data_IF_529949404551
#
_entry.id   IF_529949404551
#
_cell.length_a   1.000
_cell.length_b   1.000
_cell.length_c   1.000
_cell.angle_alpha   90.00
_cell.angle_beta   90.00
_cell.angle_gamma   90.00
#
_symmetry.space_group_name_H-M   'P 1'
#
loop_
_entity.id
_entity.type
_entity.pdbx_description
1 polymer ?
#
# COMPACT_ATOMS: atom_id res chain seq x y z
N UNK A 1 22.98 -10.75 -5.33
CA UNK A 1 23.28 -9.76 -5.65
C UNK A 1 23.94 -9.35 -6.98
N UNK A 2 23.00 -9.32 -8.11
CA UNK A 2 24.26 -9.13 -9.28
C UNK A 2 24.52 -7.57 -9.50
N UNK A 3 25.51 -7.19 -9.53
CA UNK A 3 26.16 -5.88 -10.28
C UNK A 3 25.22 -5.28 -11.07
N UNK A 4 24.50 -4.77 -11.02
CA UNK A 4 23.62 -3.70 -12.31
C UNK A 4 24.37 -2.90 -12.72
N UNK A 5 24.51 -3.45 -14.01
CA UNK A 5 25.09 -2.56 -14.94
C UNK A 5 24.32 -1.52 -15.64
N UNK A 6 23.11 -0.85 -14.72
CA UNK A 6 22.59 0.29 -14.59
C UNK A 6 23.21 1.18 -13.63
N UNK A 7 24.03 2.36 -14.23
CA UNK A 7 24.22 3.76 -13.34
C UNK A 7 23.19 4.55 -12.63
N UNK A 8 23.15 4.88 -11.86
CA UNK A 8 22.20 5.79 -11.10
C UNK A 8 22.81 7.11 -11.24
N UNK A 9 21.90 7.95 -11.64
CA UNK A 9 22.03 9.16 -12.59
C UNK A 9 21.48 10.17 -11.63
N UNK A 10 22.39 10.88 -11.11
CA UNK A 10 22.17 12.56 -9.98
C UNK A 10 21.30 13.30 -10.68
N UNK A 11 19.79 13.54 -9.89
CA UNK A 11 18.93 14.46 -10.43
C UNK A 11 18.66 15.56 -11.12
N UNK A 12 20.25 16.04 -10.24
CA UNK A 12 19.80 17.89 -10.70
C UNK A 12 20.90 17.68 -12.06
N UNK A 13 21.58 16.64 -12.16
CA UNK A 13 22.53 16.52 -13.41
C UNK A 13 21.49 16.33 -14.72
N UNK A 14 20.49 15.25 -14.73
CA UNK A 14 19.12 14.74 -15.39
C UNK A 14 18.68 16.19 -15.91
N UNK A 15 17.97 16.66 -14.65
CA UNK A 15 17.14 18.12 -14.91
C UNK A 15 18.10 18.94 -16.18
N UNK A 16 19.52 19.38 -15.64
CA UNK A 16 20.15 20.23 -16.23
C UNK A 16 20.77 19.94 -17.86
N UNK A 17 20.57 18.26 -18.24
CA UNK A 17 20.46 18.10 -19.37
C UNK A 17 18.87 17.82 -20.50
N UNK A 18 17.64 17.70 -19.58
CA UNK A 18 16.86 16.74 -20.38
C UNK A 18 15.26 17.30 -20.23
N UNK A 19 15.63 18.79 -18.97
CA UNK A 19 14.58 19.32 -17.94
C UNK A 19 13.42 18.37 -17.42
N UNK A 20 12.74 18.98 -16.75
CA UNK A 20 11.93 17.57 -15.63
C UNK A 20 10.74 18.08 -16.02
N UNK A 21 9.95 18.19 -17.37
CA UNK A 21 9.02 17.59 -17.73
C UNK A 21 8.64 16.28 -18.32
N UNK A 22 10.60 15.89 -18.71
CA UNK A 22 10.40 14.48 -19.16
C UNK A 22 10.11 13.17 -18.33
N UNK A 23 10.12 13.96 -16.78
CA UNK A 23 9.54 12.58 -15.58
C UNK A 23 8.41 12.68 -15.59
N UNK A 24 7.45 13.96 -15.85
CA UNK A 24 6.39 14.29 -15.39
C UNK A 24 5.45 13.75 -16.64
N UNK A 25 5.73 14.07 -18.04
CA UNK A 25 4.90 13.35 -19.16
C UNK A 25 5.24 12.08 -18.93
N UNK A 26 6.23 11.24 -18.78
CA UNK A 26 6.02 10.01 -19.14
C UNK A 26 6.03 8.80 -17.65
N UNK A 27 5.43 9.67 -16.49
CA UNK A 27 5.05 9.19 -14.90
C UNK A 27 3.81 8.08 -14.98
N UNK A 28 3.88 6.98 -14.87
CA UNK A 28 2.58 5.93 -15.27
C UNK A 28 1.61 6.95 -14.41
N UNK A 29 0.45 6.85 -15.30
CA UNK A 29 -0.91 7.21 -14.39
C UNK A 29 -1.81 5.59 -13.76
N UNK A 30 -1.69 6.05 -12.14
CA UNK A 30 -2.36 5.44 -11.30
C UNK A 30 -3.36 5.09 -11.34
N UNK A 31 -4.19 3.58 -11.24
CA UNK A 31 -5.44 3.64 -11.16
C UNK A 31 -6.03 3.26 -9.35
N UNK A 32 -6.57 4.56 -8.85
CA UNK A 32 -7.26 3.73 -6.90
C UNK A 32 -8.52 3.37 -7.38
N UNK A 33 -9.01 2.79 -6.53
CA UNK A 33 -10.26 2.50 -5.54
C UNK A 33 -10.34 3.99 -4.87
N UNK A 34 -11.98 4.27 -5.11
CA UNK A 34 -12.98 5.34 -3.81
C UNK A 34 -12.67 4.51 -3.09
N UNK A 35 -13.43 3.52 -2.81
CA UNK A 35 -13.84 2.33 -1.53
C UNK A 35 -12.70 1.61 -0.66
N UNK A 36 -11.85 1.84 -0.95
CA UNK A 36 -10.73 1.15 0.07
C UNK A 36 -10.57 1.79 1.42
N UNK A 37 -10.98 1.47 2.42
CA UNK A 37 -10.73 2.22 3.90
C UNK A 37 -9.75 1.55 4.51
N UNK A 38 -9.20 2.38 5.40
CA UNK A 38 -8.46 2.02 6.82
C UNK A 38 -9.67 2.51 7.98
N UNK A 39 -10.12 2.04 9.02
CA UNK A 39 -10.41 2.13 10.25
C UNK A 39 -8.70 2.82 11.01
N UNK A 40 -9.27 4.14 11.37
CA UNK A 40 -8.47 4.71 11.36
C UNK A 40 -8.21 4.62 13.58
N UNK A 41 -9.68 4.54 13.69
CA UNK A 41 -10.26 4.97 15.45
C UNK A 41 -11.10 3.91 15.77
N UNK A 42 -9.87 2.13 15.19
CA UNK A 42 -10.66 1.17 16.15
C UNK A 42 -10.28 1.60 17.79
N UNK A 43 -9.74 2.36 18.03
CA UNK A 43 -9.28 2.41 19.62
C UNK A 43 -10.66 3.57 19.90
N UNK A 44 -10.64 4.54 19.32
CA UNK A 44 -11.92 5.20 19.50
C UNK A 44 -13.25 4.47 20.04
N UNK A 45 -13.72 3.16 18.79
CA UNK A 45 -14.62 2.48 19.61
C UNK A 45 -14.59 1.59 20.57
N UNK A 46 -13.39 1.52 20.57
CA UNK A 46 -13.38 0.53 22.07
C UNK A 46 -13.97 1.46 23.04
N UNK A 47 -13.09 2.59 23.47
CA UNK A 47 -13.56 3.90 24.61
C UNK A 47 -14.82 4.40 24.36
N UNK A 48 -15.53 4.28 22.90
CA UNK A 48 -16.84 4.29 23.11
C UNK A 48 -17.66 3.59 23.97
N UNK A 49 -17.29 2.19 23.95
CA UNK A 49 -18.13 1.05 24.39
C UNK A 49 -18.17 0.97 25.96
N UNK A 50 -16.59 1.59 26.21
CA UNK A 50 -16.84 1.18 27.68
C UNK A 50 -17.08 2.39 28.26
N UNK A 51 -17.05 3.80 27.78
CA UNK A 51 -17.71 4.49 28.16
C UNK A 51 -19.23 4.96 28.24
N UNK A 52 -19.62 4.20 27.37
CA UNK A 52 -21.28 3.82 27.58
C UNK A 52 -21.58 3.57 28.40
N UNK A 53 -20.68 1.89 28.62
CA UNK A 53 -21.16 0.90 29.26
C UNK A 53 -21.01 1.28 31.19
N UNK A 54 -19.69 2.35 31.11
CA UNK A 54 -19.68 2.76 32.52
C UNK A 54 -20.66 4.04 32.95
N UNK A 55 -20.65 4.70 31.67
CA UNK A 55 -21.93 5.74 32.04
C UNK A 55 -23.53 4.83 32.39
N UNK A 56 -23.69 3.64 31.51
CA UNK A 56 -25.21 2.95 32.13
C UNK A 56 -25.20 2.50 33.63
N UNK A 57 -23.80 1.78 33.85
CA UNK A 57 -23.49 1.35 35.18
C UNK A 57 -23.79 2.54 35.99
N UNK A 58 -23.25 3.69 35.75
CA UNK A 58 -23.12 4.80 36.97
C UNK A 58 -24.36 5.29 37.21
N UNK A 59 -25.73 5.28 36.00
CA UNK A 59 -27.07 5.50 36.03
C UNK A 59 -28.08 4.90 36.67
N UNK A 60 -27.45 2.85 36.56
CA UNK A 60 -28.47 1.77 37.18
C UNK A 60 -27.70 2.48 38.42
N UNK A 61 -26.93 2.53 39.02
CA UNK A 61 -26.24 2.21 40.48
C UNK A 61 -26.98 3.49 41.42
N UNK A 62 -27.19 4.92 40.68
CA UNK A 62 -27.59 5.83 40.82
C UNK A 62 -29.18 5.82 40.92
N UNK A 63 -29.95 5.04 40.07
CA UNK A 63 -31.51 5.26 40.36
C UNK A 63 -31.80 3.84 41.56
N UNK A 64 -30.99 3.09 41.86
CA UNK A 64 -30.92 2.09 43.15
C UNK A 64 -30.90 2.96 44.27
N UNK A 65 -29.88 3.83 44.41
CA UNK A 65 -29.95 5.01 45.31
C UNK A 65 -30.00 5.64 45.84
N UNK A 66 -31.38 6.28 44.60
CA UNK A 66 -32.24 7.36 44.66
C UNK A 66 -33.04 7.29 45.77
N UNK A 67 -33.69 6.11 46.46
CA UNK A 67 -34.21 6.45 47.96
C UNK A 67 -33.25 6.88 48.82
N UNK A 68 -32.44 6.55 48.93
CA UNK A 68 -31.07 6.76 49.87
C UNK A 68 -30.59 8.34 50.19
N UNK A 69 -30.15 8.41 48.67
CA UNK A 69 -29.29 9.44 48.39
C UNK A 69 -28.96 9.85 47.11
N UNK A 70 -29.65 10.65 46.97
CA UNK A 70 -29.27 11.55 44.92
C UNK A 70 -28.85 12.73 45.14
N UNK A 71 -27.81 13.15 44.32
CA UNK A 71 -26.70 14.46 44.39
C UNK A 71 -27.11 14.75 42.47
N UNK A 72 -28.05 15.70 43.12
CA UNK A 72 -28.37 16.17 41.66
C UNK A 72 -27.22 17.09 40.82
N UNK A 73 -26.79 17.89 41.64
CA UNK A 73 -25.24 18.62 41.16
C UNK A 73 -24.13 17.92 41.00
N UNK A 74 -23.91 16.40 41.25
CA UNK A 74 -22.90 15.40 41.00
C UNK A 74 -23.63 14.80 39.56
N UNK A 75 -24.72 14.22 39.55
CA UNK A 75 -25.64 13.41 38.51
C UNK A 75 -25.23 13.98 37.44
N UNK A 76 -25.82 14.97 36.94
CA UNK A 76 -25.89 15.79 36.06
C UNK A 76 -24.83 16.29 34.79
N UNK A 77 -23.99 16.64 35.99
CA UNK A 77 -22.66 17.22 35.14
C UNK A 77 -21.73 15.97 34.55
N UNK A 78 -21.23 14.66 35.12
CA UNK A 78 -21.40 13.52 35.08
C UNK A 78 -21.65 12.84 33.62
N UNK A 79 -23.28 12.96 33.52
CA UNK A 79 -23.90 12.54 32.10
C UNK A 79 -23.31 13.67 31.09
N UNK A 80 -23.62 14.90 31.26
CA UNK A 80 -22.62 15.69 30.54
C UNK A 80 -21.45 16.07 29.96
N UNK A 81 -20.61 15.43 30.68
CA UNK A 81 -19.34 15.44 30.57
C UNK A 81 -19.10 13.67 29.47
N UNK A 82 -20.09 12.80 30.34
CA UNK A 82 -19.81 11.79 29.44
C UNK A 82 -20.06 11.56 28.04
N UNK A 83 -21.83 11.89 28.20
CA UNK A 83 -22.10 12.52 26.90
C UNK A 83 -21.69 13.10 25.36
N UNK A 84 -20.85 14.01 26.20
CA UNK A 84 -19.94 14.87 25.38
C UNK A 84 -18.69 14.12 24.52
N UNK A 85 -17.88 13.28 25.45
CA UNK A 85 -16.96 12.49 25.10
C UNK A 85 -17.42 11.54 24.26
N UNK A 86 -18.68 10.72 24.64
CA UNK A 86 -19.20 9.70 24.07
C UNK A 86 -19.65 10.33 22.32
N UNK A 87 -19.98 11.81 22.14
CA UNK A 87 -20.38 12.31 20.85
C UNK A 87 -18.91 12.56 20.37
N UNK A 88 -17.88 12.83 20.41
CA UNK A 88 -17.01 12.79 20.17
C UNK A 88 -16.18 11.84 19.19
N UNK A 89 -16.35 10.80 20.19
CA UNK A 89 -15.40 9.19 20.06
C UNK A 89 -16.30 8.90 18.99
N UNK A 90 -17.97 8.80 19.10
CA UNK A 90 -18.55 8.36 17.80
C UNK A 90 -18.67 9.10 16.60
N UNK A 91 -18.20 10.58 17.11
CA UNK A 91 -18.24 11.19 15.33
C UNK A 91 -16.69 10.97 14.70
N UNK A 92 -15.36 11.00 15.77
CA UNK A 92 -14.59 10.53 15.32
C UNK A 92 -14.40 9.13 14.61
N UNK A 93 -15.40 7.85 15.47
CA UNK A 93 -16.01 6.73 14.96
C UNK A 93 -16.01 6.70 12.97
N UNK A 94 -17.30 7.21 12.88
CA UNK A 94 -18.18 7.07 11.68
C UNK A 94 -17.15 8.14 10.84
N UNK A 95 -16.27 9.19 10.92
CA UNK A 95 -15.26 9.63 10.27
C UNK A 95 -13.86 9.64 9.96
N UNK A 96 -13.76 8.10 10.57
CA UNK A 96 -12.61 7.43 11.00
C UNK A 96 -11.81 6.41 9.51
N UNK A 97 -12.88 6.46 8.65
CA UNK A 97 -13.29 5.70 7.52
C UNK A 97 -12.30 6.21 6.67
N UNK A 98 -10.79 6.69 6.65
CA UNK A 98 -9.90 7.27 5.45
C UNK A 98 -10.12 6.17 4.55
N UNK A 99 -10.31 6.71 3.69
CA UNK A 99 -9.95 6.01 2.16
C UNK A 99 -8.70 5.93 1.76
N UNK A 100 -7.95 4.49 1.79
CA UNK A 100 -6.83 4.53 0.95
C UNK A 100 -6.49 5.41 -0.26
N UNK A 101 -5.28 6.65 -0.01
CA UNK A 101 -5.09 7.79 -1.26
C UNK A 101 -3.83 7.15 -1.51
N UNK A 102 -3.71 7.72 -2.97
CA UNK A 102 -2.16 7.79 -3.37
C UNK A 102 -1.95 9.37 -2.23
N UNK A 103 -0.69 9.30 -2.12
CA UNK A 103 -0.10 10.39 -1.96
C UNK A 103 0.80 11.13 -2.26
N UNK A 104 1.42 10.78 -2.89
CA UNK A 104 3.08 11.06 -4.18
C UNK A 104 3.83 9.71 -4.00
N UNK A 105 4.21 10.42 -5.74
CA UNK A 105 5.25 9.59 -5.94
C UNK A 105 6.82 10.12 -5.83
N UNK A 106 7.60 8.84 -5.26
CA UNK A 106 9.07 9.32 -5.79
C UNK A 106 9.21 8.61 -6.85
N UNK A 107 11.05 9.13 -6.72
CA UNK A 107 11.24 8.02 -8.27
C UNK A 107 13.43 8.47 -8.36
N UNK A 108 13.43 7.29 -9.34
CA UNK A 108 15.06 7.89 -9.64
C UNK A 108 14.87 6.70 -10.96
N UNK A 109 16.38 7.91 -11.24
CA UNK A 109 16.47 7.30 -12.91
C UNK A 109 17.98 6.71 -12.58
N UNK A 110 17.81 5.84 -13.80
CA UNK A 110 19.08 5.31 -14.36
C UNK A 110 18.91 5.08 -15.84
N UNK A 111 20.72 4.85 -15.81
CA UNK A 111 21.41 5.00 -17.45
C UNK A 111 21.87 3.79 -17.62
N UNK A 112 21.97 3.36 -18.97
CA UNK A 112 22.74 2.60 -19.56
C UNK A 112 22.92 2.77 -20.68
N UNK A 113 24.81 3.46 -21.39
CA UNK A 113 25.09 3.45 -22.22
C UNK A 113 25.63 2.45 -22.92
N UNK A 114 24.58 1.45 -23.67
CA UNK A 114 25.01 -0.07 -25.10
C UNK A 114 26.04 0.03 -25.53
N UNK A 115 26.10 1.10 -26.59
CA UNK A 115 26.81 1.85 -28.01
C UNK A 115 26.77 3.57 -27.64
N UNK A 116 27.68 3.63 -28.83
CA UNK A 116 28.23 5.27 -28.79
C UNK A 116 26.82 6.06 -29.95
N UNK A 117 25.71 5.17 -30.09
CA UNK A 117 24.78 5.78 -31.01
C UNK A 117 23.20 5.47 -30.01
N UNK A 118 22.97 4.69 -29.06
CA UNK A 118 22.29 4.68 -28.32
C UNK A 118 22.57 4.50 -26.84
N UNK A 119 21.79 5.42 -26.05
CA UNK A 119 21.62 5.13 -24.53
C UNK A 119 20.21 4.80 -23.98
N UNK A 120 20.09 3.77 -22.97
CA UNK A 120 18.88 3.31 -22.47
C UNK A 120 18.48 3.96 -20.94
N UNK A 121 17.63 4.33 -20.82
CA UNK A 121 16.96 5.06 -19.68
C UNK A 121 16.09 3.89 -19.22
N UNK A 122 15.95 4.45 -17.65
CA UNK A 122 14.80 3.34 -16.75
C UNK A 122 14.55 4.18 -15.82
N UNK A 123 12.98 4.93 -15.58
CA UNK A 123 12.68 5.55 -14.43
C UNK A 123 11.80 4.46 -13.49
N UNK A 124 12.34 4.58 -12.28
CA UNK A 124 12.19 3.63 -11.56
C UNK A 124 11.00 4.48 -10.32
N UNK A 125 9.60 4.20 -10.70
CA UNK A 125 8.33 5.13 -9.91
C UNK A 125 8.36 4.54 -8.47
N UNK A 126 7.98 5.30 -7.61
CA UNK A 126 7.47 4.86 -6.18
C UNK A 126 6.58 5.22 -6.23
N UNK A 127 5.00 4.86 -6.11
CA UNK A 127 3.75 5.38 -5.53
C UNK A 127 3.68 5.05 -4.27
N UNK A 128 3.28 6.09 -3.55
CA UNK A 128 3.05 5.83 -2.05
C UNK A 128 1.20 5.98 -1.73
N UNK A 129 1.03 5.22 -0.94
CA UNK A 129 -0.19 5.03 -0.51
C UNK A 129 -0.16 5.74 1.05
N UNK A 130 -1.21 5.89 1.48
CA UNK A 130 -1.76 6.35 2.66
C UNK A 130 -1.68 4.97 3.57
N UNK A 131 -1.59 3.77 3.02
CA UNK A 131 -2.40 2.98 3.66
C UNK A 131 -2.27 1.67 3.13
N UNK A 132 -2.05 0.27 3.75
CA UNK A 132 -2.54 -1.08 2.40
C UNK A 132 -3.97 -1.84 3.31
N UNK A 133 -4.61 -2.10 2.84
CA UNK A 133 -5.69 -3.36 3.28
C UNK A 133 -5.39 -4.80 2.95
N UNK A 134 -5.32 -5.75 3.48
CA UNK A 134 -5.26 -7.29 2.89
C UNK A 134 -6.76 -7.73 2.65
N UNK A 135 -6.65 -8.78 1.56
CA UNK A 135 -8.38 -9.34 1.16
C UNK A 135 -8.35 -10.34 2.97
N UNK A 136 -8.15 -10.87 3.25
CA UNK A 136 -8.24 -11.83 4.55
C UNK A 136 -8.10 -10.60 5.73
N UNK A 137 -9.42 -10.29 6.16
CA UNK A 137 -9.79 -8.95 7.32
C UNK A 137 -9.07 -9.82 8.60
N UNK A 138 -8.64 -10.74 9.05
CA UNK A 138 -7.78 -11.49 10.20
C UNK A 138 -6.64 -11.38 9.71
N UNK A 139 -5.72 -11.22 8.45
CA UNK A 139 -4.59 -11.26 8.29
C UNK A 139 -4.14 -9.93 8.00
N UNK A 140 -5.35 -9.17 8.05
CA UNK A 140 -4.70 -7.72 7.84
C UNK A 140 -4.39 -7.08 9.06
N UNK A 141 -5.35 -7.99 10.23
CA UNK A 141 -4.65 -7.53 11.76
C UNK A 141 -3.67 -7.60 11.82
N UNK A 142 -3.46 -8.46 11.83
CA UNK A 142 -1.60 -8.85 11.85
C UNK A 142 -0.54 -8.57 11.14
N UNK A 143 -0.94 -8.05 9.91
CA UNK A 143 -0.34 -7.13 8.74
C UNK A 143 -0.18 -5.88 9.31
N UNK A 144 -1.51 -5.11 10.36
CA UNK A 144 -1.35 -4.07 10.94
C UNK A 144 -0.17 -4.19 11.89
N UNK A 145 -0.50 -5.05 12.68
CA UNK A 145 0.79 -5.33 14.22
C UNK A 145 1.91 -5.84 13.79
N UNK A 146 1.94 -6.42 12.59
CA UNK A 146 3.73 -5.94 12.15
C UNK A 146 4.01 -4.57 11.38
N UNK A 147 3.07 -3.87 10.78
CA UNK A 147 3.46 -2.48 10.31
C UNK A 147 3.89 -1.90 11.38
N UNK A 148 2.55 -1.86 12.68
CA UNK A 148 2.96 -0.73 13.46
C UNK A 148 3.88 -0.90 14.73
N UNK A 149 4.28 -2.46 14.71
CA UNK A 149 5.50 -2.99 15.92
C UNK A 149 6.67 -2.90 14.72
N UNK A 150 7.11 -3.55 14.10
CA UNK A 150 8.14 -3.80 13.08
C UNK A 150 8.96 -2.65 12.23
N UNK A 151 7.52 -2.15 11.31
CA UNK A 151 8.19 -0.92 10.09
C UNK A 151 7.53 0.47 10.71
N UNK A 152 7.04 0.58 12.11
CA UNK A 152 6.80 1.71 12.88
C UNK A 152 5.98 2.90 11.86
N UNK A 153 5.64 2.53 10.34
CA UNK A 153 4.86 3.18 9.21
C UNK A 153 4.04 2.62 8.47
N UNK A 154 2.41 3.02 8.48
CA UNK A 154 1.51 2.87 8.01
C UNK A 154 1.48 2.82 6.35
N UNK A 155 2.02 3.71 5.80
CA UNK A 155 2.45 3.93 4.40
C UNK A 155 2.36 2.64 3.48
N UNK A 156 2.13 2.60 2.62
CA UNK A 156 2.43 1.18 1.83
C UNK A 156 2.96 2.15 0.70
N UNK A 157 4.20 1.20 -0.35
CA UNK A 157 4.70 1.88 -1.47
C UNK A 157 4.52 0.53 -2.51
N UNK A 158 4.56 1.18 -3.64
CA UNK A 158 5.09 0.16 -5.02
C UNK A 158 6.25 0.93 -5.77
N UNK A 159 6.33 -0.08 -6.89
CA UNK A 159 7.24 -0.08 -7.56
C UNK A 159 6.77 -0.42 -9.59
N UNK A 160 7.24 0.26 -10.07
CA UNK A 160 6.61 0.47 -11.55
C UNK A 160 7.96 1.16 -12.39
N UNK A 161 8.30 0.19 -12.97
CA UNK A 161 9.40 0.77 -14.19
C UNK A 161 9.50 1.47 -15.57
N UNK A 162 9.73 2.21 -15.55
CA UNK A 162 9.41 2.78 -17.41
C UNK A 162 11.09 2.75 -17.72
N UNK A 163 10.81 2.19 -19.11
CA UNK A 163 12.11 1.85 -19.86
C UNK A 163 11.78 2.70 -21.25
N UNK A 164 13.25 3.62 -21.37
CA UNK A 164 13.29 4.31 -22.81
C UNK A 164 14.56 4.01 -23.29
N UNK A 165 13.82 4.20 -24.54
CA UNK A 165 15.51 4.43 -25.67
C UNK A 165 15.65 6.08 -26.08
N UNK A 166 16.98 6.55 -25.99
CA UNK A 166 17.10 7.60 -26.75
C UNK A 166 18.34 7.16 -28.00
N UNK A 167 18.14 7.80 -28.64
CA UNK A 167 19.27 7.82 -30.00
C UNK A 167 20.12 9.06 -29.53
N UNK A 168 21.63 8.62 -29.42
CA UNK A 168 22.34 9.88 -29.14
C UNK A 168 22.40 10.74 -29.89
N UNK A 169 22.14 10.76 -31.30
CA UNK A 169 21.90 12.10 -31.88
C UNK A 169 20.66 12.67 -32.15
N UNK A 170 19.54 12.45 -30.95
CA UNK A 170 18.44 12.64 -30.73
C UNK A 170 17.99 12.84 -29.24
N UNK A 171 19.03 13.63 -28.91
CA UNK A 171 19.24 13.05 -26.84
C UNK A 171 17.99 13.80 -26.51
N UNK A 172 17.24 14.79 -27.09
CA UNK A 172 15.83 15.08 -26.11
C UNK A 172 14.50 14.19 -26.65
N UNK A 173 14.17 13.20 -27.57
CA UNK A 173 13.80 12.46 -27.78
C UNK A 173 13.70 10.98 -27.30
N UNK A 174 13.05 11.07 -25.96
CA UNK A 174 12.68 9.52 -25.24
C UNK A 174 11.82 8.69 -26.07
N UNK A 175 12.23 7.45 -26.48
CA UNK A 175 11.46 6.40 -26.88
C UNK A 175 11.00 6.01 -26.02
N UNK A 176 9.55 5.88 -25.47
CA UNK A 176 9.02 4.89 -24.31
C UNK A 176 9.18 3.51 -25.19
N UNK A 177 9.80 2.44 -24.16
CA UNK A 177 9.45 1.03 -24.97
C UNK A 177 8.12 0.50 -24.51
N UNK A 178 8.20 0.65 -22.78
CA UNK A 178 7.09 0.13 -22.01
C UNK A 178 7.19 0.39 -20.47
N UNK A 179 6.34 -0.83 -19.60
CA UNK A 179 6.32 -0.69 -18.29
C UNK A 179 6.71 -2.22 -17.45
N UNK A 180 7.55 -2.01 -16.30
CA UNK A 180 7.85 -3.41 -15.68
C UNK A 180 7.48 -3.11 -14.43
N UNK A 181 6.28 -3.95 -14.00
CA UNK A 181 6.03 -3.70 -12.41
C UNK A 181 5.54 -5.53 -12.17
N UNK A 182 5.39 -5.52 -11.01
CA UNK A 182 5.11 -6.99 -10.07
C UNK A 182 3.34 -7.08 -10.44
N UNK A 183 3.30 -8.20 -11.20
CA UNK A 183 1.94 -9.10 -11.60
C UNK A 183 1.72 -10.06 -11.66
N UNK A 184 0.44 -10.42 -10.65
CA UNK A 184 0.06 -11.15 -9.63
C UNK A 184 -0.43 -12.28 -10.70
N UNK A 185 0.03 -13.47 -11.21
CA UNK A 185 -0.44 -14.68 -11.73
C UNK A 185 -1.39 -15.65 -10.97
N UNK A 186 -2.33 -15.91 -11.94
CA UNK A 186 -3.82 -16.35 -11.39
C UNK A 186 -4.99 -16.29 -11.79
N UNK A 187 -5.89 -16.69 -11.14
CA UNK A 187 -7.23 -16.36 -11.38
C UNK A 187 -7.29 -14.90 -10.14
N UNK A 188 -7.81 -13.80 -10.43
CA UNK A 188 -7.50 -12.48 -9.91
C UNK A 188 -9.13 -13.21 -9.08
N UNK A 189 -9.61 -12.78 -7.78
CA UNK A 189 -10.56 -12.49 -6.95
C UNK A 189 -11.02 -13.78 -6.84
N UNK A 190 -10.71 -14.98 -7.35
CA UNK A 190 -11.09 -16.36 -6.50
C UNK A 190 -10.55 -16.46 -5.84
N UNK A 191 -9.05 -16.70 -5.30
CA UNK A 191 -8.24 -17.24 -4.56
C UNK A 191 -7.48 -16.01 -4.00
N UNK A 192 -6.99 -16.51 -2.61
CA UNK A 192 -5.60 -15.67 -1.75
C UNK A 192 -4.43 -16.19 -2.53
N UNK A 193 -4.05 -17.09 -3.22
CA UNK A 193 -3.37 -18.48 -3.85
C UNK A 193 -2.99 -17.99 -5.27
N UNK A 194 -2.66 -16.49 -5.52
CA UNK A 194 -2.29 -15.64 -6.54
C UNK A 194 -0.43 -15.81 -6.32
N UNK A 195 0.45 -16.05 -7.46
CA UNK A 195 1.82 -15.80 -7.60
C UNK A 195 2.02 -14.26 -7.45
N UNK A 196 2.40 -13.99 -6.17
CA UNK A 196 2.59 -12.56 -6.63
C UNK A 196 4.06 -11.93 -6.62
N UNK A 197 4.77 -12.87 -6.58
CA UNK A 197 6.68 -12.49 -7.40
C UNK A 197 6.87 -12.55 -8.63
N UNK A 198 5.87 -12.68 -9.30
CA UNK A 198 6.52 -12.73 -10.51
C UNK A 198 6.25 -10.98 -11.15
N UNK A 199 7.10 -10.75 -11.87
CA UNK A 199 7.59 -8.97 -12.80
C UNK A 199 7.03 -9.32 -14.10
N UNK A 200 6.36 -8.67 -14.83
CA UNK A 200 6.16 -8.40 -16.17
C UNK A 200 6.14 -7.71 -16.57
N UNK A 201 6.50 -7.39 -18.32
CA UNK A 201 6.63 -6.49 -18.84
C UNK A 201 5.69 -6.12 -19.73
N UNK A 202 5.29 -4.84 -20.45
CA UNK A 202 3.98 -4.58 -20.95
C UNK A 202 4.09 -3.05 -22.14
N UNK A 203 4.45 -4.02 -23.12
CA UNK A 203 5.20 -2.93 -24.18
C UNK A 203 4.16 -2.01 -24.21
N UNK A 204 4.53 -0.26 -24.41
CA UNK A 204 3.53 0.87 -24.47
C UNK A 204 2.64 0.71 -25.80
N UNK A 205 2.40 0.41 -26.37
CA UNK A 205 1.54 -0.33 -27.77
C UNK A 205 0.22 -0.35 -27.10
N UNK A 206 0.26 -1.28 -25.57
CA UNK A 206 -0.81 -1.46 -24.52
C UNK A 206 -1.44 -0.21 -24.02
N UNK A 207 -0.51 0.51 -23.94
CA UNK A 207 -1.14 1.86 -22.94
C UNK A 207 -2.13 2.66 -23.60
N UNK A 208 -2.64 2.28 -25.32
CA UNK A 208 -2.72 3.58 -25.75
C UNK A 208 -4.65 2.74 -25.65
N UNK A 209 -5.05 1.87 -25.39
CA UNK A 209 -6.60 1.22 -25.19
C UNK A 209 -7.20 1.20 -24.02
N UNK A 210 -6.89 2.29 -23.41
CA UNK A 210 -7.75 2.29 -21.82
C UNK A 210 -7.86 1.04 -20.96
N UNK A 211 -6.83 0.26 -20.78
CA UNK A 211 -6.59 -0.75 -19.89
C UNK A 211 -5.76 -1.30 -18.73
N UNK A 212 -4.74 -0.82 -18.69
CA UNK A 212 -3.38 -1.61 -18.57
C UNK A 212 -2.08 -1.19 -17.51
N UNK A 213 -2.24 -0.37 -16.83
CA UNK A 213 -2.13 0.02 -14.92
C UNK A 213 -3.50 -0.98 -14.02
N UNK A 214 -4.09 -1.29 -14.41
CA UNK A 214 -5.35 -2.03 -13.87
C UNK A 214 -4.72 -2.84 -12.96
N UNK A 215 -3.57 -3.06 -12.53
CA UNK A 215 -3.06 -3.97 -11.51
C UNK A 215 -2.09 -3.70 -10.77
N UNK A 216 -1.63 -2.44 -10.39
CA UNK A 216 -0.44 -1.83 -9.79
C UNK A 216 -0.65 -1.54 -8.07
N UNK A 217 -1.49 -2.28 -8.19
CA UNK A 217 -2.04 -2.97 -6.36
C UNK A 217 -3.08 -4.04 -6.34
N UNK A 218 -2.77 -5.15 -6.98
CA UNK A 218 -3.45 -6.20 -6.68
C UNK A 218 -3.97 -6.35 -5.33
N UNK A 219 -3.20 -6.04 -4.62
CA UNK A 219 -3.24 -6.00 -2.82
C UNK A 219 -4.23 -5.21 -2.24
N UNK A 220 -4.41 -4.26 -3.20
CA UNK A 220 -5.45 -2.80 -2.71
C UNK A 220 -6.91 -3.65 -3.57
N UNK A 221 -6.54 -4.63 -4.33
CA UNK A 221 -8.13 -4.45 -5.32
C UNK A 221 -9.25 -5.23 -4.55
N UNK A 222 -9.03 -5.71 -3.55
CA UNK A 222 -9.41 -7.17 -2.88
C UNK A 222 -11.09 -6.69 -1.99
N UNK A 223 -11.45 -5.65 -1.49
CA UNK A 223 -12.96 -5.41 -1.04
C UNK A 223 -13.43 -6.07 -2.07
N UNK A 224 -13.89 -6.08 -3.25
CA UNK A 224 -14.42 -6.13 -4.35
C UNK A 224 -14.76 -7.71 -4.57
N UNK A 225 -13.72 -8.52 -3.95
CA UNK A 225 -14.16 -9.87 -4.34
C UNK A 225 -15.42 -10.23 -4.54
N UNK A 226 -16.79 -9.69 -3.09
CA UNK A 226 -18.43 -9.91 -3.70
C UNK A 226 -18.91 -9.31 -4.29
N UNK A 227 -18.24 -7.96 -4.85
CA UNK A 227 -19.33 -7.52 -5.41
C UNK A 227 -18.43 -7.64 -7.28
N UNK A 228 -17.14 -8.35 -7.27
CA UNK A 228 -17.30 -8.49 -8.63
C UNK A 228 -17.23 -9.73 -9.26
N UNK A 229 -17.62 -10.75 -8.19
CA UNK A 229 -17.80 -12.08 -8.61
C UNK A 229 -18.66 -12.34 -9.50
N UNK A 230 -20.02 -11.01 -9.38
CA UNK A 230 -21.36 -11.05 -9.94
C UNK A 230 -21.13 -10.13 -11.35
N UNK A 231 -20.43 -9.18 -11.82
CA UNK A 231 -20.65 -8.74 -12.68
C UNK A 231 -19.12 -7.88 -13.42
N UNK A 232 -18.17 -9.10 -14.04
CA UNK A 232 -16.84 -9.02 -14.38
C UNK A 232 -16.90 -7.63 -15.71
N UNK A 233 -17.67 -8.04 -16.90
CA UNK A 233 -17.85 -7.18 -17.90
C UNK A 233 -18.19 -5.21 -17.52
N UNK A 234 -18.88 -5.65 -15.90
CA UNK A 234 -19.11 -3.68 -15.96
C UNK A 234 -18.09 -3.22 -14.82
N UNK A 235 -16.49 -3.70 -14.98
CA UNK A 235 -15.80 -3.05 -13.91
C UNK A 235 -14.95 -1.61 -15.04
N UNK A 236 -15.52 -1.48 -16.65
CA UNK A 236 -14.52 -0.15 -17.34
C UNK A 236 -15.77 0.48 -16.54
N UNK A 237 -17.41 0.32 -16.54
CA UNK A 237 -18.32 0.98 -16.97
C UNK A 237 -19.09 1.34 -15.33
N UNK A 238 -18.67 1.27 -14.39
CA UNK A 238 -19.69 0.69 -13.15
C UNK A 238 -18.56 1.55 -12.09
N UNK A 239 -16.98 0.71 -12.15
CA UNK A 239 -16.36 1.05 -10.92
C UNK A 239 -15.87 2.58 -10.87
N UNK A 240 -15.76 3.31 -9.91
CA UNK A 240 -15.73 4.82 -9.88
C UNK A 240 -14.21 4.94 -9.38
N UNK A 241 -13.38 4.56 -10.79
CA UNK A 241 -11.97 4.87 -10.93
C UNK A 241 -11.33 6.15 -10.55
N UNK A 242 -10.71 6.44 -9.72
CA UNK A 242 -9.25 7.75 -10.08
C UNK A 242 -8.42 7.55 -10.61
N UNK A 243 -8.14 7.94 -11.67
CA UNK A 243 -6.52 7.93 -12.53
C UNK A 243 -6.31 9.10 -12.17
N UNK A 244 -4.88 8.81 -11.36
CA UNK A 244 -3.95 9.81 -11.01
C UNK A 244 -2.59 10.46 -11.57
N UNK A 245 -3.11 11.10 -11.95
CA UNK A 245 -2.06 11.94 -12.87
C UNK A 245 -1.14 12.76 -12.06
N UNK A 246 0.22 12.87 -12.35
CA UNK A 246 1.36 13.26 -11.30
C UNK A 246 1.66 14.98 -12.05
N UNK A 247 2.19 15.62 -11.13
CA UNK A 247 2.25 16.86 -11.33
C UNK A 247 3.80 17.27 -10.63
N UNK A 248 3.82 18.37 -10.68
CA UNK A 248 5.38 18.82 -10.08
C UNK A 248 5.97 18.91 -8.38
N UNK A 249 4.37 19.00 -7.91
CA UNK A 249 4.28 18.81 -6.18
C UNK A 249 4.53 17.23 -5.74
N UNK A 250 3.43 16.55 -6.14
CA UNK A 250 3.31 15.16 -5.90
C UNK A 250 4.39 14.39 -6.80
N UNK A 251 4.82 14.55 -7.68
CA UNK A 251 6.29 13.60 -7.90
C UNK A 251 7.84 14.14 -7.48
N UNK A 252 8.17 13.46 -7.09
CA UNK A 252 9.77 13.51 -6.27
C UNK A 252 10.78 12.83 -6.16
N UNK A 253 12.41 13.24 -6.38
CA UNK A 253 12.72 12.59 -6.44
C UNK A 253 13.35 12.13 -4.92
N UNK A 254 13.94 10.50 -5.56
CA UNK A 254 13.70 9.32 -4.09
C UNK A 254 15.18 10.23 -3.46
N UNK A 255 15.31 10.60 -1.76
CA UNK A 255 16.60 11.02 -1.23
C UNK A 255 16.47 9.78 0.37
N UNK A 256 17.63 9.76 0.05
CA UNK A 256 18.39 8.92 1.70
C UNK A 256 17.45 9.36 3.22
N UNK A 257 16.95 10.04 2.68
CA UNK A 257 16.27 11.01 4.05
C UNK A 257 14.94 10.57 3.67
N UNK A 258 14.19 10.51 3.02
CA UNK A 258 12.99 9.56 2.39
C UNK A 258 13.10 8.25 2.75
N UNK A 259 14.10 7.29 1.87
CA UNK A 259 14.56 6.02 2.66
C UNK A 259 14.26 6.31 3.94
N UNK A 260 15.15 6.45 4.55
CA UNK A 260 15.32 6.54 6.34
C UNK A 260 13.84 6.69 6.75
N UNK A 261 13.06 7.94 6.17
CA UNK A 261 11.84 8.14 6.73
C UNK A 261 10.43 6.80 6.44
N UNK A 262 10.51 6.01 5.51
CA UNK A 262 9.81 5.37 5.15
C UNK A 262 10.24 3.15 5.32
N UNK A 263 11.48 3.02 6.70
CA UNK A 263 12.35 2.28 6.85
C UNK A 263 12.58 1.17 5.52
N UNK A 264 12.90 1.96 4.44
CA UNK A 264 13.26 1.12 3.01
C UNK A 264 14.05 -0.60 3.06
N UNK A 265 15.01 -0.84 3.70
CA UNK A 265 15.31 -2.00 4.00
C UNK A 265 14.09 -3.07 4.58
N UNK A 266 13.23 -2.74 5.17
CA UNK A 266 11.78 -3.33 5.63
C UNK A 266 11.11 -3.83 4.48
N UNK A 267 11.10 -2.67 3.28
CA UNK A 267 9.91 -2.44 2.56
C UNK A 267 10.63 -3.38 1.21
N UNK A 268 9.32 -4.11 0.30
CA UNK A 268 9.95 -5.03 -0.67
C UNK A 268 9.84 -4.73 -1.51
N UNK A 269 11.07 -3.61 -1.91
CA UNK A 269 11.62 -3.18 -3.00
C UNK A 269 12.88 -2.85 -3.46
N UNK A 270 12.86 -3.43 -4.48
CA UNK A 270 14.92 -3.36 -5.33
C UNK A 270 14.88 -2.05 -5.49
N UNK A 271 15.68 -1.55 -5.48
CA UNK A 271 17.15 -0.58 -5.87
C UNK A 271 17.25 -0.33 -7.25
N UNK A 272 17.52 -1.44 -7.89
CA UNK A 272 17.91 -1.18 -9.36
C UNK A 272 16.87 -1.72 -10.23
N UNK A 273 16.93 -1.07 -11.19
CA UNK A 273 16.34 -1.74 -12.57
C UNK A 273 16.14 -2.89 -13.01
N UNK A 274 15.43 -4.02 -13.10
CA UNK A 274 15.57 -5.65 -13.38
C UNK A 274 15.55 -5.64 -14.79
N UNK A 275 15.28 -5.22 -16.00
CA UNK A 275 15.61 -5.64 -17.09
C UNK A 275 16.45 -4.95 -17.82
N UNK A 276 16.88 -5.53 -18.86
CA UNK A 276 18.42 -5.21 -19.63
C UNK A 276 17.63 -5.24 -21.34
N UNK A 277 17.04 -3.56 -21.74
CA UNK A 277 16.60 -3.50 -22.59
C UNK A 277 17.54 -3.87 -24.14
N UNK A 278 19.45 -3.72 -23.89
CA UNK A 278 20.11 -4.33 -24.60
C UNK A 278 20.86 -5.56 -25.24
N UNK A 279 19.71 -6.38 -24.25
CA UNK A 279 20.21 -7.69 -24.40
C UNK A 279 19.44 -8.58 -25.14
N UNK A 280 18.20 -8.24 -25.39
CA UNK A 280 16.95 -8.82 -26.34
C UNK A 280 15.61 -8.19 -26.01
N UNK A 281 14.79 -9.29 -26.06
CA UNK A 281 13.37 -8.36 -26.47
C UNK A 281 12.56 -8.69 -25.60
N UNK A 282 12.21 -7.14 -24.35
CA UNK A 282 11.82 -7.29 -22.87
C UNK A 282 10.87 -8.28 -22.85
N UNK A 283 9.82 -8.30 -23.54
CA UNK A 283 8.65 -9.33 -23.62
C UNK A 283 9.00 -10.57 -22.89
N UNK A 284 10.53 -11.20 -23.06
CA UNK A 284 11.13 -12.23 -22.97
C UNK A 284 11.68 -12.44 -21.55
N UNK A 285 11.80 -11.04 -20.82
CA UNK A 285 12.97 -11.31 -19.86
C UNK A 285 12.02 -11.17 -18.27
N UNK A 286 11.85 -12.53 -17.66
CA UNK A 286 11.40 -12.60 -16.74
C UNK A 286 11.90 -12.45 -15.46
N UNK A 287 11.29 -11.64 -14.48
CA UNK A 287 11.99 -11.49 -13.12
C UNK A 287 10.86 -11.96 -12.18
N UNK A 288 11.61 -12.91 -11.06
CA UNK A 288 11.26 -13.51 -9.83
C UNK A 288 11.62 -12.64 -8.78
N UNK A 289 10.76 -11.95 -8.02
CA UNK A 289 11.21 -11.30 -6.95
C UNK A 289 10.61 -11.95 -5.19
N UNK A 290 11.50 -12.51 -4.67
CA UNK A 290 10.69 -13.35 -3.58
C UNK A 290 10.63 -12.83 -2.62
N UNK A 291 11.56 -11.35 -2.65
CA UNK A 291 11.28 -10.27 -1.23
C UNK A 291 9.13 -9.71 -1.96
N UNK A 292 8.89 -9.78 -2.94
CA UNK A 292 8.01 -9.05 -3.03
C UNK A 292 6.89 -9.27 -2.28
N UNK A 293 7.14 -10.53 -1.93
CA UNK A 293 5.89 -11.20 -1.04
C UNK A 293 5.95 -11.24 0.53
N UNK A 294 7.52 -10.50 1.09
CA UNK A 294 8.13 -10.68 2.26
C UNK A 294 7.29 -10.35 3.28
N UNK A 295 6.19 -9.48 2.96
CA UNK A 295 5.73 -8.87 4.35
C UNK A 295 4.55 -9.92 4.66
N UNK A 296 3.92 -10.41 3.95
CA UNK A 296 2.95 -11.38 3.94
C UNK A 296 3.34 -12.77 4.18
N UNK A 297 4.57 -13.48 4.00
CA UNK A 297 5.37 -13.91 4.39
C UNK A 297 5.77 -14.43 5.46
N UNK A 298 5.92 -12.97 6.47
CA UNK A 298 6.10 -12.81 7.95
C UNK A 298 5.19 -13.36 8.71
N UNK A 299 3.78 -12.27 7.91
CA UNK A 299 2.75 -12.59 8.60
C UNK A 299 2.04 -13.88 8.65
N UNK A 300 2.38 -14.72 7.46
CA UNK A 300 2.09 -15.99 7.51
C UNK A 300 2.61 -17.32 8.40
N UNK A 301 4.17 -16.77 8.32
CA UNK A 301 5.26 -17.22 8.97
C UNK A 301 4.71 -17.26 10.85
N UNK A 302 4.34 -16.24 11.39
CA UNK A 302 3.86 -15.91 12.72
C UNK A 302 2.56 -16.23 12.96
N UNK A 303 2.01 -16.38 12.20
CA UNK A 303 0.47 -16.94 12.00
C UNK A 303 0.78 -18.59 12.38
N UNK A 304 1.64 -19.25 11.50
CA UNK A 304 1.85 -20.30 11.40
C UNK A 304 2.59 -21.04 12.93
N UNK A 305 3.43 -20.05 13.44
CA UNK A 305 4.54 -20.52 14.08
C UNK A 305 3.79 -20.11 15.72
N UNK A 306 2.75 -19.31 15.91
CA UNK A 306 2.00 -18.84 17.14
C UNK A 306 0.64 -19.60 17.46
N UNK A 307 0.22 -20.30 15.80
CA UNK A 307 -1.39 -20.72 15.92
C UNK A 307 -1.26 -22.53 15.22
N UNK A 308 -0.13 -22.47 14.62
CA UNK A 308 -0.05 -24.01 14.14
C UNK A 308 0.02 -23.60 12.19
N UNK A 309 0.27 -24.68 11.82
CA UNK A 309 0.47 -25.20 10.73
C UNK A 309 -0.92 -25.57 10.01
N UNK A 310 -1.92 -26.18 10.86
CA UNK A 310 -3.22 -26.44 10.16
C UNK A 310 -4.17 -25.68 10.22
N UNK A 311 -4.00 -24.97 10.69
CA UNK A 311 -5.07 -23.48 10.88
C UNK A 311 -5.20 -22.81 9.77
N UNK A 312 -6.30 -22.59 8.89
CA UNK A 312 -6.64 -21.75 8.33
C UNK A 312 -7.23 -20.71 9.20
N UNK A 313 -6.22 -19.48 9.22
CA UNK A 313 -7.52 -18.03 9.52
C UNK A 313 -8.31 -17.63 8.14
N UNK A 314 -9.56 -17.46 8.50
CA UNK A 314 -10.63 -17.13 7.99
C UNK A 314 -11.42 -15.75 8.39
N UNK A 315 -11.29 -15.90 9.72
CA UNK A 315 -11.98 -15.34 10.53
C UNK A 315 -11.58 -14.34 12.03
N UNK A 316 -12.12 -13.25 11.94
CA UNK A 316 -11.31 -12.67 13.66
C UNK A 316 -11.08 -13.52 15.01
N UNK A 317 -12.51 -14.21 14.90
CA UNK A 317 -12.00 -15.16 16.26
C UNK A 317 -10.95 -15.86 15.85
N UNK A 318 -10.78 -16.94 15.07
CA UNK A 318 -9.48 -17.43 14.53
C UNK A 318 -8.15 -17.29 15.59
N UNK A 319 -8.31 -15.64 15.54
CA UNK A 319 -7.02 -15.16 15.98
C UNK A 319 -7.15 -14.82 17.45
N UNK A 320 -8.62 -14.81 17.90
CA UNK A 320 -8.67 -14.58 19.14
C UNK A 320 -8.15 -15.23 19.98
N UNK A 321 -7.81 -14.23 21.47
CA UNK A 321 -6.45 -15.12 22.41
C UNK A 321 -5.03 -15.11 22.21
N UNK A 322 -4.59 -14.82 20.45
CA UNK A 322 -3.27 -15.01 20.26
C UNK A 322 -2.79 -13.60 19.45
N UNK A 323 -3.55 -12.63 19.68
CA UNK A 323 -3.07 -11.26 19.16
C UNK A 323 -2.22 -10.43 20.04
N UNK A 324 -1.97 -11.07 21.52
CA UNK A 324 -1.04 -10.02 22.35
C UNK A 324 0.40 -11.00 21.96
N UNK A 325 0.38 -12.05 21.83
CA UNK A 325 1.08 -13.47 21.69
C UNK A 325 1.95 -12.66 20.39
N UNK A 326 1.16 -12.48 19.45
CA UNK A 326 1.84 -11.88 17.84
C UNK A 326 2.30 -10.73 17.57
N UNK A 327 1.86 -9.94 18.83
CA UNK A 327 2.11 -8.54 18.79
C UNK A 327 3.48 -8.36 20.01
N UNK A 328 3.62 -9.31 20.40
CA UNK A 328 4.58 -9.55 21.63
C UNK A 328 5.91 -9.95 20.51
N UNK A 329 5.96 -11.27 19.96
CA UNK A 329 6.88 -11.93 18.91
C UNK A 329 7.37 -10.70 18.26
N UNK A 330 6.35 -9.73 17.63
CA UNK A 330 6.94 -9.21 16.11
C UNK A 330 7.80 -7.73 16.97
N UNK A 331 7.73 -7.61 18.40
CA UNK A 331 8.30 -6.98 19.09
C UNK A 331 9.60 -7.46 19.04
N UNK A 332 10.04 -8.62 19.93
CA UNK A 332 10.93 -9.49 20.21
C UNK A 332 11.72 -9.28 18.54
N UNK A 333 11.44 -9.73 16.96
CA UNK A 333 11.87 -9.55 16.18
C UNK A 333 12.76 -8.21 16.21
N UNK A 334 13.10 -7.26 16.68
CA UNK A 334 13.37 -5.90 16.48
C UNK A 334 14.58 -5.64 17.57
N UNK A 335 15.00 -7.21 18.11
CA UNK A 335 16.05 -7.24 18.69
C UNK A 335 17.48 -8.18 18.42
#
# INVERSE_FOLDING_TARGET
MSNSEWKKVDFQEFINQFENRVVIKNAPIIMTSKKDKEHEAFKSLVALIFLVGFTFIYVAISIMLLPIYFNSYIFYPILLVSGSITGMLLYNYIHSNVNIKLIECWFEIYKHQSDDTTSHFCFSYYPIFSGKCLPNSAKNIVYKLYQDELIKNKLDITQVEVYFKILNSEPEKFIPLGYFFQNGEGIPFKSEEINRNTWKFFPIEKSNNDNYLATANWDHQYEWREDLELDFDKLNDYAPWVLHRWDHQNLKPLTENYKRTLNWDLRPINDAPKLKPWVGKLETQEYDDFKSYKDLQIVNEVIERIIGPDVKIKKLKDLSGHLFEIKAYFRDLIV
#
